data_IF_804027828906
#
_entry.id   IF_804027828906
#
_cell.length_a   1.000
_cell.length_b   1.000
_cell.length_c   1.000
_cell.angle_alpha   90.00
_cell.angle_beta   90.00
_cell.angle_gamma   90.00
#
_symmetry.space_group_name_H-M   'P 1'
#
loop_
_entity.id
_entity.type
_entity.pdbx_description
1 polymer ?
#
# COMPACT_ATOMS: atom_id res chain seq x y z
N UNK A 1 23.33 -15.59 13.59
CA UNK A 1 22.30 -16.18 14.47
C UNK A 1 21.07 -16.85 13.12
N UNK A 2 21.13 -18.05 13.33
CA UNK A 2 20.45 -19.03 12.34
C UNK A 2 18.69 -18.58 12.90
N UNK A 3 18.34 -17.92 11.83
CA UNK A 3 16.57 -18.02 12.00
C UNK A 3 15.75 -19.15 11.46
N UNK A 4 15.15 -19.66 12.06
CA UNK A 4 13.95 -20.40 11.74
C UNK A 4 12.64 -20.14 10.90
N UNK A 5 11.70 -20.25 9.90
CA UNK A 5 11.11 -19.33 9.28
C UNK A 5 10.00 -18.76 10.04
N UNK A 6 9.91 -19.89 11.25
CA UNK A 6 8.55 -19.95 12.12
C UNK A 6 9.30 -18.81 12.96
N UNK A 7 10.22 -18.72 12.89
CA UNK A 7 10.53 -17.37 13.94
C UNK A 7 10.56 -15.69 12.99
N UNK A 8 10.63 -15.81 11.71
CA UNK A 8 10.66 -14.63 11.11
C UNK A 8 9.06 -14.34 10.96
N UNK A 9 8.22 -15.27 10.73
CA UNK A 9 6.85 -15.30 10.34
C UNK A 9 6.20 -14.72 11.80
N UNK A 10 6.82 -15.42 12.88
CA UNK A 10 6.50 -14.66 14.64
C UNK A 10 6.66 -12.98 14.87
N UNK A 11 8.41 -12.69 13.87
CA UNK A 11 8.09 -11.25 13.93
C UNK A 11 7.63 -10.43 13.19
N UNK A 12 7.10 -11.20 11.84
CA UNK A 12 5.84 -10.13 11.32
C UNK A 12 4.56 -9.95 11.70
N UNK A 13 4.00 -11.13 12.17
CA UNK A 13 2.80 -11.39 12.85
C UNK A 13 2.81 -10.93 13.78
N UNK A 14 3.52 -10.89 15.17
CA UNK A 14 3.14 -10.41 16.52
C UNK A 14 2.63 -8.91 16.71
N UNK A 15 1.54 -9.12 17.50
CA UNK A 15 1.07 -7.73 17.77
C UNK A 15 2.17 -6.44 17.95
N UNK A 16 2.00 -5.40 17.32
CA UNK A 16 2.88 -4.16 17.82
C UNK A 16 2.52 -2.81 18.46
N UNK A 17 2.41 -2.33 18.87
CA UNK A 17 2.11 -0.75 19.43
C UNK A 17 3.28 0.10 18.38
N UNK A 18 2.26 1.22 17.91
CA UNK A 18 3.12 2.42 17.66
C UNK A 18 4.08 3.16 19.03
N UNK A 19 5.32 3.45 19.27
CA UNK A 19 5.65 3.65 20.49
C UNK A 19 6.72 5.34 19.97
N UNK A 20 6.65 5.88 18.02
CA UNK A 20 6.65 6.92 17.75
C UNK A 20 6.08 7.21 16.36
N UNK A 21 4.57 7.97 17.00
CA UNK A 21 4.11 8.13 15.53
C UNK A 21 4.49 8.76 14.21
N UNK A 22 3.39 8.54 13.27
CA UNK A 22 4.42 9.16 12.04
C UNK A 22 5.14 10.96 12.17
N UNK A 23 5.57 11.70 11.34
CA UNK A 23 5.67 13.29 11.39
C UNK A 23 4.53 13.46 10.70
N UNK A 24 4.14 14.66 11.33
CA UNK A 24 3.33 15.71 10.75
C UNK A 24 3.07 15.88 9.19
N UNK A 25 4.55 16.00 8.93
CA UNK A 25 5.05 16.31 7.07
C UNK A 25 5.97 15.67 6.91
N UNK A 26 5.93 15.24 5.57
CA UNK A 26 6.64 13.98 5.28
C UNK A 26 7.85 14.49 4.58
N UNK A 27 9.21 14.04 4.37
CA UNK A 27 10.58 14.30 4.30
C UNK A 27 10.30 14.31 2.87
N UNK A 28 10.81 15.59 2.14
CA UNK A 28 11.63 14.88 0.68
C UNK A 28 12.67 15.06 0.93
N UNK A 29 13.34 14.00 -0.45
CA UNK A 29 14.27 13.36 -0.06
C UNK A 29 14.61 12.51 -1.26
N UNK A 30 15.47 13.35 -2.44
CA UNK A 30 15.90 12.52 -3.95
C UNK A 30 14.51 12.32 -4.41
N UNK A 31 13.41 13.19 -4.65
CA UNK A 31 12.26 13.00 -5.01
C UNK A 31 11.15 11.89 -4.68
N UNK A 32 11.31 11.26 -2.87
CA UNK A 32 10.58 10.54 -2.95
C UNK A 32 9.99 11.32 -0.92
N UNK A 33 8.68 11.32 -0.83
CA UNK A 33 8.09 12.03 0.27
C UNK A 33 8.78 10.56 1.07
N UNK A 34 8.95 10.84 2.08
CA UNK A 34 9.34 9.85 2.92
C UNK A 34 8.38 9.89 4.46
N UNK A 35 8.29 9.27 5.33
CA UNK A 35 7.50 9.23 6.71
C UNK A 35 7.93 7.64 7.68
N UNK A 36 7.76 7.44 8.43
CA UNK A 36 7.87 6.31 9.11
C UNK A 36 7.60 6.42 10.86
N UNK A 37 7.30 5.02 11.13
CA UNK A 37 7.04 5.30 12.57
C UNK A 37 7.75 4.09 13.45
N UNK A 38 7.90 4.28 14.92
CA UNK A 38 8.76 3.11 15.70
C UNK A 38 7.50 2.49 16.39
N UNK A 39 8.04 1.15 16.30
CA UNK A 39 7.27 0.04 17.05
C UNK A 39 8.17 -0.45 17.38
N UNK A 40 7.00 -1.48 19.07
CA UNK A 40 7.70 -2.98 19.68
C UNK A 40 6.56 -3.75 19.76
N UNK A 41 6.77 -4.72 20.48
CA UNK A 41 6.02 -5.80 20.25
C UNK A 41 5.20 -5.35 21.86
N UNK A 42 4.16 -6.18 21.83
CA UNK A 42 3.12 -5.31 23.24
C UNK A 42 4.17 -5.88 24.81
N UNK A 43 4.85 -6.87 24.48
CA UNK A 43 5.40 -7.07 26.24
C UNK A 43 6.84 -6.34 26.28
N UNK A 44 6.70 -5.46 25.08
CA UNK A 44 7.94 -4.32 24.83
C UNK A 44 9.39 -4.96 24.71
N UNK A 45 9.39 -6.40 24.15
CA UNK A 45 10.80 -7.28 24.19
C UNK A 45 11.53 -7.18 22.86
N UNK A 46 10.51 -6.82 22.08
CA UNK A 46 11.15 -6.59 20.39
C UNK A 46 10.68 -5.30 19.95
N UNK A 47 11.69 -4.62 18.93
CA UNK A 47 12.05 -3.62 18.32
C UNK A 47 11.45 -3.28 16.78
N UNK A 48 10.85 -2.62 16.16
CA UNK A 48 10.93 -2.61 14.78
C UNK A 48 10.84 -0.72 14.55
N UNK A 49 10.98 -0.84 13.04
CA UNK A 49 10.46 0.44 12.98
C UNK A 49 10.15 0.19 11.14
N UNK A 50 8.62 1.13 11.00
CA UNK A 50 8.31 0.98 9.72
C UNK A 50 8.73 2.05 8.99
N UNK A 51 8.50 2.15 7.50
CA UNK A 51 8.87 3.27 6.50
C UNK A 51 8.16 3.18 5.40
N UNK A 52 7.71 4.59 4.97
CA UNK A 52 6.66 4.43 4.06
C UNK A 52 6.87 5.31 2.98
N UNK A 53 7.63 5.39 1.94
CA UNK A 53 8.24 6.23 0.73
C UNK A 53 7.28 6.19 -0.16
N UNK A 54 6.60 7.35 -1.30
CA UNK A 54 6.48 7.12 -2.33
C UNK A 54 7.33 8.37 -3.28
N UNK A 55 7.30 8.22 -4.86
CA UNK A 55 8.10 9.40 -5.32
C UNK A 55 7.19 9.95 -5.41
N UNK A 56 7.60 11.40 -5.43
CA UNK A 56 6.89 12.48 -5.65
C UNK A 56 6.08 12.82 -6.57
N UNK A 57 6.74 12.14 -7.94
CA UNK A 57 6.13 12.89 -9.66
C UNK A 57 5.51 11.01 -10.13
N UNK A 58 5.78 9.88 -9.70
CA UNK A 58 5.93 8.57 -10.06
C UNK A 58 5.11 7.81 -8.76
N UNK A 59 3.63 8.00 -8.80
CA UNK A 59 2.55 7.77 -7.70
C UNK A 59 2.67 6.06 -7.14
N UNK A 60 2.78 5.46 -8.28
CA UNK A 60 2.75 4.41 -8.53
C UNK A 60 4.93 3.47 -8.03
N UNK A 61 5.25 4.31 -8.13
CA UNK A 61 6.19 3.94 -7.47
C UNK A 61 6.91 4.53 -6.17
N UNK A 62 6.22 3.20 -4.91
CA UNK A 62 6.31 3.33 -3.33
C UNK A 62 6.76 2.37 -2.97
N UNK A 63 7.34 2.21 -1.38
CA UNK A 63 8.05 1.36 -0.68
C UNK A 63 7.16 1.58 0.17
N UNK A 64 6.43 0.59 0.92
CA UNK A 64 6.16 0.40 2.62
C UNK A 64 6.71 -0.58 3.36
N UNK A 65 7.73 -0.82 4.38
CA UNK A 65 8.21 -1.84 4.57
C UNK A 65 8.90 -2.12 6.23
N UNK A 66 8.53 -3.25 7.26
CA UNK A 66 8.49 -3.85 8.34
C UNK A 66 10.42 -4.37 8.30
N UNK A 67 10.55 -3.26 9.47
CA UNK A 67 12.08 -3.66 10.01
C UNK A 67 12.65 -4.07 11.08
N UNK A 68 12.70 -5.18 11.55
CA UNK A 68 13.19 -5.62 12.97
C UNK A 68 14.49 -5.42 13.54
N UNK A 69 14.59 -4.95 14.50
CA UNK A 69 15.78 -4.00 15.36
C UNK A 69 16.66 -5.00 16.36
N UNK A 70 17.04 -6.24 15.90
CA UNK A 70 17.66 -7.24 16.81
C UNK A 70 19.01 -6.57 17.84
N UNK A 71 19.06 -7.29 19.48
CA UNK A 71 19.51 -6.27 20.63
C UNK A 71 21.30 -6.17 20.02
N UNK A 72 21.54 -7.32 18.76
CA UNK A 72 22.74 -7.21 18.32
C UNK A 72 23.20 -5.86 17.53
N UNK A 73 22.54 -5.16 17.03
CA UNK A 73 22.18 -4.10 16.32
C UNK A 73 21.97 -4.55 14.93
N UNK A 74 21.42 -6.15 14.21
CA UNK A 74 21.10 -6.50 13.24
C UNK A 74 19.90 -5.81 13.05
N UNK A 75 19.80 -5.20 11.99
CA UNK A 75 18.45 -4.75 11.03
C UNK A 75 17.83 -5.93 9.75
N UNK A 76 16.92 -6.20 10.16
CA UNK A 76 16.19 -7.26 9.41
C UNK A 76 15.01 -7.12 8.37
N UNK A 77 14.91 -6.72 7.35
CA UNK A 77 13.86 -5.86 6.29
C UNK A 77 13.16 -7.37 6.49
N UNK A 78 12.06 -7.33 7.29
CA UNK A 78 10.66 -8.52 7.15
C UNK A 78 9.96 -8.62 6.51
N UNK A 79 9.52 -7.38 5.74
CA UNK A 79 8.16 -7.61 4.67
C UNK A 79 8.28 -6.12 4.28
N UNK A 80 8.05 -6.02 3.13
CA UNK A 80 8.16 -5.03 1.92
C UNK A 80 6.94 -4.78 0.72
N UNK A 81 6.03 -3.92 0.85
CA UNK A 81 4.90 -3.91 -0.13
C UNK A 81 5.87 -2.54 -1.17
N UNK A 82 5.55 -3.30 -2.60
CA UNK A 82 6.46 -2.63 -3.18
C UNK A 82 5.73 -1.84 -4.19
N UNK A 83 5.21 -0.56 -4.83
CA UNK A 83 4.48 -0.55 -6.39
C UNK A 83 5.63 -0.86 -7.42
N UNK A 84 5.04 -0.90 -8.98
CA UNK A 84 5.73 -1.11 -10.05
C UNK A 84 6.75 0.06 -10.17
N UNK A 85 7.82 -0.74 -10.53
CA UNK A 85 9.23 -0.21 -10.65
C UNK A 85 10.02 -0.66 -11.58
N UNK A 86 11.24 0.09 -12.25
CA UNK A 86 11.98 -0.37 -13.42
C UNK A 86 13.11 -1.09 -12.48
N UNK A 87 13.56 -1.90 -13.86
CA UNK A 87 14.79 -2.79 -12.70
C UNK A 87 15.81 -2.26 -12.04
N UNK A 88 16.34 -2.67 -11.75
CA UNK A 88 17.55 -2.24 -10.57
C UNK A 88 18.94 -3.34 -10.92
N UNK A 89 19.79 -2.86 -11.45
CA UNK A 89 21.16 -3.45 -12.21
C UNK A 89 21.59 -4.69 -11.35
N UNK A 90 21.42 -4.72 -10.37
CA UNK A 90 21.93 -5.56 -9.15
C UNK A 90 20.89 -6.83 -9.69
N UNK A 91 19.60 -7.11 -9.69
CA UNK A 91 18.73 -8.40 -9.44
C UNK A 91 18.75 -8.97 -10.86
N UNK A 92 19.89 -9.27 -12.12
CA UNK A 92 19.70 -9.75 -13.52
C UNK A 92 19.84 -11.34 -13.19
N UNK A 93 19.79 -11.91 -11.82
CA UNK A 93 20.59 -13.20 -12.07
C UNK A 93 19.28 -14.41 -11.54
N UNK A 94 17.59 -14.25 -11.54
CA UNK A 94 16.79 -14.72 -11.04
C UNK A 94 15.68 -14.14 -11.91
N UNK A 95 14.92 -15.25 -13.08
CA UNK A 95 13.86 -15.27 -13.18
C UNK A 95 12.60 -14.39 -12.91
N UNK A 96 12.87 -13.46 -11.85
CA UNK A 96 11.93 -12.66 -11.27
C UNK A 96 11.00 -11.23 -11.98
N UNK A 97 10.62 -11.43 -12.79
CA UNK A 97 10.04 -10.29 -13.23
C UNK A 97 9.10 -9.58 -12.72
N UNK A 98 9.04 -9.62 -11.18
CA UNK A 98 8.58 -8.83 -10.72
C UNK A 98 8.19 -7.17 -10.44
N UNK A 99 9.27 -6.67 -10.81
CA UNK A 99 9.19 -4.88 -11.20
C UNK A 99 8.53 -4.78 -11.76
N UNK A 100 7.96 -4.95 -13.45
CA UNK A 100 7.14 -3.92 -13.57
C UNK A 100 5.55 -4.45 -13.17
N UNK A 101 5.00 -4.88 -11.57
CA UNK A 101 4.07 -4.92 -11.34
C UNK A 101 3.80 -5.10 -9.47
N UNK A 102 2.97 -4.66 -8.87
CA UNK A 102 3.24 -4.44 -7.37
C UNK A 102 3.54 -5.75 -6.55
N UNK A 103 3.94 -5.64 -5.67
CA UNK A 103 4.72 -6.92 -5.21
C UNK A 103 4.97 -6.98 -3.63
N UNK A 104 5.00 -8.15 -3.49
CA UNK A 104 5.80 -7.84 -1.61
C UNK A 104 7.29 -9.01 -1.68
N UNK A 105 8.04 -8.33 -0.91
CA UNK A 105 9.21 -9.07 -0.80
C UNK A 105 8.64 -9.73 1.14
N UNK A 106 9.41 -11.26 1.17
CA UNK A 106 9.17 -11.57 2.44
C UNK A 106 10.34 -11.75 3.29
N UNK A 107 10.92 -11.52 4.44
CA UNK A 107 12.31 -12.41 4.75
C UNK A 107 11.99 -13.73 4.51
N UNK A 108 13.42 -14.53 4.01
CA UNK A 108 13.53 -15.39 4.27
C UNK A 108 14.51 -16.40 5.00
N UNK A 109 14.29 -17.42 5.83
CA UNK A 109 15.10 -17.62 6.26
C UNK A 109 16.48 -18.71 5.45
N UNK A 110 16.29 -19.24 4.36
CA UNK A 110 17.12 -19.87 3.54
C UNK A 110 18.31 -18.78 3.28
N UNK A 111 17.60 -17.34 2.88
CA UNK A 111 18.54 -16.47 2.71
C UNK A 111 19.31 -16.03 3.55
N UNK A 112 18.85 -15.30 4.41
CA UNK A 112 19.34 -15.29 5.58
C UNK A 112 20.44 -16.17 6.04
N UNK A 113 20.44 -17.36 6.05
CA UNK A 113 21.60 -18.76 6.72
C UNK A 113 22.39 -18.71 5.33
N UNK A 114 22.26 -18.28 3.79
CA UNK A 114 23.04 -17.92 2.56
C UNK A 114 23.79 -17.02 3.00
N UNK A 115 23.82 -15.84 3.81
CA UNK A 115 24.16 -14.74 3.83
C UNK A 115 23.74 -13.79 2.74
N UNK A 116 22.63 -14.05 2.01
CA UNK A 116 21.70 -13.08 1.28
C UNK A 116 20.53 -12.03 1.71
N UNK A 117 20.47 -11.00 1.58
CA UNK A 117 19.29 -10.19 1.79
C UNK A 117 18.10 -10.71 1.91
N UNK A 118 17.71 -10.62 3.64
CA UNK A 118 16.16 -11.39 3.65
C UNK A 118 15.03 -11.48 2.64
N UNK A 119 15.16 -9.92 2.35
CA UNK A 119 13.83 -10.15 1.63
C UNK A 119 14.00 -9.88 0.24
N UNK A 120 15.03 -10.63 -0.31
CA UNK A 120 15.52 -11.12 -1.89
C UNK A 120 14.38 -11.31 -2.75
N UNK A 121 13.68 -12.28 -2.25
CA UNK A 121 12.53 -13.19 -3.15
C UNK A 121 11.03 -12.41 -3.02
N UNK A 122 10.21 -11.57 -4.52
CA UNK A 122 9.27 -11.41 -4.59
C UNK A 122 8.11 -11.40 -5.02
N UNK A 123 6.57 -11.65 -4.17
CA UNK A 123 5.37 -12.46 -5.56
C UNK A 123 4.54 -11.56 -5.27
N UNK A 124 4.55 -10.97 -6.99
CA UNK A 124 3.75 -10.26 -7.57
C UNK A 124 1.87 -10.25 -6.71
N UNK A 125 1.56 -9.28 -5.88
CA UNK A 125 0.31 -8.78 -5.52
C UNK A 125 -0.32 -7.85 -5.89
N UNK A 126 -1.89 -8.00 -5.90
CA UNK A 126 -2.76 -7.44 -5.89
C UNK A 126 -3.05 -6.59 -4.93
N UNK A 127 -2.79 -7.29 -3.45
CA UNK A 127 -3.09 -6.69 -2.23
C UNK A 127 -2.69 -5.02 -2.52
N UNK A 128 -1.53 -4.78 -2.82
CA UNK A 128 -1.06 -3.50 -3.18
C UNK A 128 -0.96 -3.13 -4.53
N UNK A 129 -1.87 -2.84 -4.66
CA UNK A 129 -2.52 -2.22 -6.13
C UNK A 129 -2.22 -0.59 -6.12
N UNK A 130 -2.33 0.02 -4.68
CA UNK A 130 -1.80 1.46 -4.94
C UNK A 130 -1.08 1.38 -3.27
N UNK A 131 -0.80 2.61 -3.26
CA UNK A 131 0.10 3.24 -1.95
C UNK A 131 -0.62 3.11 -0.96
N UNK A 132 -1.47 3.14 -1.28
CA UNK A 132 -3.28 3.17 0.18
C UNK A 132 -3.28 1.66 0.51
N UNK A 133 -3.45 0.87 -0.76
CA UNK A 133 -3.80 -0.15 -0.53
C UNK A 133 -2.15 -1.23 -0.01
N UNK A 134 -0.76 -0.82 -0.28
CA UNK A 134 0.11 -1.39 0.41
C UNK A 134 0.38 -0.98 1.77
N UNK A 135 -0.56 0.09 2.40
CA UNK A 135 -0.14 0.71 3.73
C UNK A 135 -1.39 0.13 4.51
N UNK A 136 -2.43 -0.35 3.79
CA UNK A 136 -3.59 -1.03 4.72
C UNK A 136 -3.42 -2.38 4.49
N UNK A 137 -2.78 -2.95 3.60
CA UNK A 137 -2.47 -4.22 3.79
C UNK A 137 -1.23 -4.81 4.77
N UNK A 138 -0.12 -3.66 4.29
CA UNK A 138 1.09 -3.64 5.32
C UNK A 138 0.54 -3.72 7.28
N UNK A 139 -0.27 -2.80 7.62
CA UNK A 139 -0.55 -2.78 8.99
C UNK A 139 -1.29 -4.06 9.18
N UNK A 140 -2.04 -4.82 8.26
CA UNK A 140 -2.75 -5.88 8.58
C UNK A 140 -2.28 -7.10 8.63
N UNK A 141 -1.18 -7.40 7.62
CA UNK A 141 -0.37 -8.17 7.41
C UNK A 141 0.86 -8.47 8.89
N UNK A 142 1.27 -7.17 9.26
CA UNK A 142 2.05 -6.64 10.22
C UNK A 142 1.75 -6.46 11.66
N UNK A 143 0.36 -6.46 11.56
CA UNK A 143 -0.15 -6.56 12.93
C UNK A 143 -0.10 -5.58 14.04
N UNK A 144 -0.16 -4.26 13.25
CA UNK A 144 -0.13 -3.15 14.03
C UNK A 144 -0.87 -2.64 14.33
N UNK A 145 -1.30 -2.50 15.67
CA UNK A 145 -2.48 -1.89 16.60
C UNK A 145 -2.47 -0.13 16.64
N UNK A 146 -3.58 0.24 16.44
CA UNK A 146 -3.84 1.78 16.54
C UNK A 146 -3.27 2.28 15.24
N UNK A 147 -3.00 2.07 14.06
CA UNK A 147 -2.34 2.16 12.72
C UNK A 147 -3.36 3.32 11.98
N UNK A 148 -4.48 3.24 11.99
CA UNK A 148 -5.67 3.28 11.21
C UNK A 148 -5.50 4.99 11.63
N UNK A 149 -5.40 5.91 13.09
CA UNK A 149 -5.72 6.80 13.75
C UNK A 149 -4.55 7.73 13.26
N UNK A 150 -3.54 7.24 12.54
CA UNK A 150 -2.59 7.79 12.15
C UNK A 150 -2.69 8.18 10.38
N UNK A 151 -3.31 7.19 9.86
CA UNK A 151 -4.07 7.13 8.37
C UNK A 151 -4.95 7.34 8.24
N UNK A 152 -5.83 8.55 8.39
CA UNK A 152 -7.32 8.41 8.32
C UNK A 152 -7.99 8.53 7.04
N UNK A 153 -6.73 9.13 6.21
CA UNK A 153 -7.28 8.66 4.33
C UNK A 153 -7.67 7.26 4.34
N UNK A 154 -7.13 6.10 5.16
CA UNK A 154 -7.47 4.64 4.35
C UNK A 154 -8.72 4.64 4.67
N UNK A 155 -9.64 5.20 5.55
CA UNK A 155 -10.92 4.98 5.39
C UNK A 155 -11.85 5.57 4.52
N UNK A 156 -11.22 6.73 3.63
CA UNK A 156 -12.48 7.55 3.16
C UNK A 156 -12.20 6.75 1.51
N UNK A 157 -11.85 6.17 1.21
CA UNK A 157 -11.25 5.54 -0.10
C UNK A 157 -12.32 4.92 -0.73
N UNK A 158 -13.33 4.18 0.18
CA UNK A 158 -14.40 3.05 0.13
C UNK A 158 -15.65 3.72 -0.65
N UNK A 159 -16.21 4.96 -0.44
CA UNK A 159 -17.09 5.68 -0.55
C UNK A 159 -17.03 6.60 -2.23
N UNK A 160 -16.18 6.15 -2.55
CA UNK A 160 -15.86 7.20 -4.37
C UNK A 160 -16.48 6.31 -5.47
N UNK A 161 -16.72 4.46 -5.30
CA UNK A 161 -16.85 4.04 -5.99
C UNK A 161 -18.62 3.68 -6.43
N UNK A 162 -19.35 4.71 -5.63
CA UNK A 162 -20.52 4.07 -5.20
C UNK A 162 -21.37 5.43 -6.14
N UNK A 163 -20.86 6.16 -6.06
CA UNK A 163 -21.34 7.80 -6.68
C UNK A 163 -21.52 8.15 -7.66
N UNK A 164 -21.17 6.94 -9.36
CA UNK A 164 -20.85 7.32 -10.41
C UNK A 164 -21.99 6.01 -11.36
N UNK A 165 -23.00 6.18 -10.70
CA UNK A 165 -24.13 4.77 -10.89
C UNK A 165 -25.20 5.38 -10.92
N UNK A 166 -25.91 6.58 -10.37
CA UNK A 166 -27.16 7.06 -9.97
C UNK A 166 -27.29 8.88 -11.35
N UNK A 167 -27.32 8.60 -12.51
CA UNK A 167 -27.43 9.99 -13.31
C UNK A 167 -27.86 10.19 -14.59
N UNK A 168 -28.40 8.60 -15.04
CA UNK A 168 -28.72 9.58 -16.53
C UNK A 168 -30.40 8.44 -16.83
N UNK A 169 -31.43 9.06 -16.03
CA UNK A 169 -33.14 8.66 -17.06
C UNK A 169 -34.07 10.13 -16.77
N UNK A 170 -33.48 10.97 -18.30
CA UNK A 170 -34.78 11.77 -18.33
C UNK A 170 -34.76 12.17 -19.62
N UNK A 171 -35.48 11.33 -20.46
CA UNK A 171 -36.17 12.13 -21.61
C UNK A 171 -37.70 10.95 -22.01
N UNK A 172 -38.60 11.95 -21.55
CA UNK A 172 -40.13 11.21 -22.11
C UNK A 172 -41.41 12.06 -21.34
N UNK A 173 -41.50 13.10 -22.46
CA UNK A 173 -42.44 13.42 -22.50
C UNK A 173 -42.40 15.14 -23.48
N UNK A 174 -42.66 14.49 -24.85
CA UNK A 174 -43.64 15.60 -26.31
C UNK A 174 -44.82 16.50 -25.95
N UNK A 175 -45.33 17.54 -25.26
CA UNK A 175 -45.99 18.27 -25.14
C UNK A 175 -46.52 18.85 -26.32
N UNK A 176 -48.17 18.66 -27.04
CA UNK A 176 -48.76 18.81 -28.29
C UNK A 176 -49.29 20.40 -28.33
N UNK A 177 -48.75 20.92 -29.86
CA UNK A 177 -49.03 22.11 -29.37
C UNK A 177 -50.19 22.59 -30.51
N UNK A 178 -51.03 23.37 -29.63
CA UNK A 178 -52.61 23.61 -30.33
C UNK A 178 -52.49 24.78 -31.28
N UNK A 179 -52.97 25.08 -32.63
CA UNK A 179 -52.90 26.30 -32.84
C UNK A 179 -54.23 26.31 -33.80
N UNK A 180 -55.20 27.47 -33.70
CA UNK A 180 -56.52 27.50 -34.12
C UNK A 180 -56.95 27.57 -35.52
N UNK A 181 -57.95 27.14 -36.08
CA UNK A 181 -58.52 27.47 -37.34
C UNK A 181 -58.80 29.38 -37.83
N UNK A 182 -58.86 29.75 -38.88
CA UNK A 182 -60.32 29.82 -39.08
C UNK A 182 -60.83 29.95 -40.75
N UNK A 183 -61.48 29.36 -41.04
CA UNK A 183 -62.80 29.76 -42.12
C UNK A 183 -62.24 30.71 -43.72
N UNK A 184 -62.95 29.63 -44.85
CA UNK A 184 -63.53 30.34 -45.94
C UNK A 184 -63.56 29.36 -47.00
N UNK A 185 -64.35 28.81 -47.30
CA UNK A 185 -65.33 29.15 -48.44
C UNK A 185 -65.07 28.58 -49.86
N UNK A 186 -65.83 27.66 -50.43
CA UNK A 186 -66.10 27.10 -52.09
C UNK A 186 -65.20 27.75 -52.58
N UNK A 187 -65.10 26.13 -53.75
CA UNK A 187 -66.06 25.66 -54.70
C UNK A 187 -65.40 24.61 -55.59
#
# INVERSE_FOLDING_TARGET
>A
MAYLQSDIDQLIQCPKRITKPPKRSHTEERQHKKNGIELASLDGKLKFSAYFRQHSSFEENYSVGLIYHADDGTELTLMRCNGPHGEQSEIQTNNNNHHPYTHIHLANATCIEAGLRADRYAVVSAACSSYQDAIRYFLTATNIQGGEVYFPYLSQAVQTSYLSSEGENKDGNSVPRSTAHPTEQSY
#
